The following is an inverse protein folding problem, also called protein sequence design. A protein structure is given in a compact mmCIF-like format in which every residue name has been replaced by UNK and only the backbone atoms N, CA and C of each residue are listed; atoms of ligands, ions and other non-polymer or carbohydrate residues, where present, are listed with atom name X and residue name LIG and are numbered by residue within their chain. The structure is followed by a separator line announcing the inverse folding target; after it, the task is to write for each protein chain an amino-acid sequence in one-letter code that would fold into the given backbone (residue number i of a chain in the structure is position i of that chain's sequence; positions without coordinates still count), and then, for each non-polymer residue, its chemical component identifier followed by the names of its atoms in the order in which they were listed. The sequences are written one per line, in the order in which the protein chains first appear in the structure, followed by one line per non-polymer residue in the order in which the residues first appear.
data_IF_072642955285
#
_entry.id   IF_072642955285
#
_cell.length_a   1.000
_cell.length_b   1.000
_cell.length_c   1.000
_cell.angle_alpha   90.00
_cell.angle_beta   90.00
_cell.angle_gamma   90.00
#
_symmetry.space_group_name_H-M   'P 1'
#
loop_
_entity.id
_entity.type
_entity.pdbx_description
1 polymer ?
#
# COMPACT_ATOMS: atom_id res chain seq x y z
N UNK A 1 1.71 5.69 16.25
CA UNK A 1 1.95 6.33 14.42
C UNK A 1 0.99 7.86 15.03
N UNK A 2 1.82 8.49 14.79
CA UNK A 2 1.70 10.10 15.26
C UNK A 2 0.24 11.06 13.97
N UNK A 3 -0.56 12.22 14.36
CA UNK A 3 -1.23 12.79 13.82
C UNK A 3 -0.71 12.89 12.25
N UNK A 4 0.73 13.44 12.35
CA UNK A 4 1.22 14.00 10.83
C UNK A 4 1.42 12.89 9.99
N UNK A 5 2.06 11.51 10.36
CA UNK A 5 2.09 10.43 9.61
C UNK A 5 1.21 9.94 8.93
N UNK A 6 -0.21 9.73 10.43
CA UNK A 6 -1.34 9.39 9.59
C UNK A 6 -2.26 9.95 8.31
N UNK A 7 -1.78 11.15 8.35
CA UNK A 7 -2.75 12.18 7.69
C UNK A 7 -1.67 12.02 5.94
N UNK A 8 -0.41 12.03 6.17
CA UNK A 8 0.39 11.53 5.26
C UNK A 8 -0.18 10.56 4.35
N UNK A 9 0.00 9.04 5.33
CA UNK A 9 -0.72 7.78 4.89
C UNK A 9 -2.48 8.43 4.19
N UNK A 10 -3.27 8.68 4.65
CA UNK A 10 -4.40 9.26 4.25
C UNK A 10 -3.76 10.13 2.57
N UNK A 11 -3.33 11.19 3.01
CA UNK A 11 -2.74 12.03 1.72
C UNK A 11 -2.70 11.22 0.24
N UNK A 12 -1.58 10.16 0.96
CA UNK A 12 -1.15 9.21 -0.11
C UNK A 12 -2.32 8.81 -0.45
N UNK A 13 -3.23 7.92 -0.28
CA UNK A 13 -4.53 7.12 -0.24
C UNK A 13 -5.29 7.94 -1.11
N UNK A 14 -5.21 9.54 -1.91
CA UNK A 14 -5.69 10.30 -2.22
C UNK A 14 -7.17 10.77 -1.51
N UNK A 15 -6.75 11.05 -0.11
CA UNK A 15 -8.04 11.06 0.54
C UNK A 15 -7.84 12.61 0.42
N UNK A 16 -8.95 14.12 0.25
CA UNK A 16 -9.02 14.93 0.21
C UNK A 16 -8.75 15.51 1.50
N UNK A 17 -8.08 16.75 1.47
CA UNK A 17 -7.33 17.34 2.60
C UNK A 17 -8.91 18.06 3.65
N UNK A 18 -9.87 18.14 3.71
CA UNK A 18 -11.18 18.63 4.30
C UNK A 18 -11.26 17.33 4.68
N UNK A 19 -11.60 16.22 4.35
CA UNK A 19 -11.78 14.68 4.91
C UNK A 19 -10.81 14.38 5.81
N UNK A 20 -9.70 14.64 5.37
CA UNK A 20 -8.26 13.87 6.66
C UNK A 20 -8.15 15.25 7.70
N UNK A 21 -8.56 16.35 7.73
CA UNK A 21 -8.86 17.30 8.41
C UNK A 21 -10.23 16.53 9.73
N UNK A 22 -10.94 16.32 9.33
CA UNK A 22 -12.19 15.37 9.92
C UNK A 22 -11.52 14.34 9.98
N UNK A 23 -11.12 13.51 9.38
CA UNK A 23 -10.55 12.09 9.96
C UNK A 23 -9.87 12.32 11.05
N UNK A 24 -8.72 13.43 11.47
CA UNK A 24 -8.04 13.70 12.10
C UNK A 24 -8.14 14.46 13.57
N UNK A 25 -9.30 15.01 13.07
CA UNK A 25 -9.92 16.10 14.09
C UNK A 25 -9.30 17.39 14.60
N UNK A 26 -8.55 17.60 13.24
CA UNK A 26 -7.91 18.49 13.02
C UNK A 26 -8.49 19.73 12.23
N UNK A 27 -7.82 20.95 12.10
CA UNK A 27 -8.29 21.98 11.30
C UNK A 27 -7.39 22.00 9.99
N UNK A 28 -8.14 22.01 8.62
CA UNK A 28 -7.27 22.10 7.24
C UNK A 28 -6.58 23.14 7.03
N UNK A 29 -6.57 24.04 7.97
CA UNK A 29 -5.55 24.65 7.79
C UNK A 29 -4.11 24.19 8.33
N UNK A 30 -4.41 23.37 9.56
CA UNK A 30 -3.19 22.40 10.26
C UNK A 30 -2.46 21.51 9.25
N UNK A 31 -3.41 20.45 8.46
CA UNK A 31 -3.41 19.66 7.48
C UNK A 31 -2.68 20.56 6.02
N UNK A 32 -3.22 21.71 5.93
CA UNK A 32 -2.61 22.28 4.79
C UNK A 32 -0.73 22.86 5.27
N UNK A 33 -0.58 23.17 6.95
CA UNK A 33 0.72 23.47 6.99
C UNK A 33 1.39 21.94 7.25
N UNK A 34 0.85 21.02 7.24
CA UNK A 34 1.94 19.82 7.14
C UNK A 34 2.21 19.72 5.57
N UNK A 35 1.42 19.53 5.05
CA UNK A 35 1.64 19.10 3.57
C UNK A 35 2.80 20.05 3.38
N UNK A 36 2.44 21.40 3.20
CA UNK A 36 3.89 22.03 2.56
C UNK A 36 5.12 22.09 3.33
N UNK A 37 4.83 21.79 4.72
CA UNK A 37 6.31 21.95 5.61
C UNK A 37 6.71 20.37 4.85
N UNK A 38 6.10 19.32 5.01
CA UNK A 38 6.43 18.29 4.59
C UNK A 38 7.18 17.75 3.12
N UNK A 39 6.77 19.09 2.45
CA UNK A 39 6.80 18.90 0.49
C UNK A 39 5.99 17.58 0.25
N UNK A 40 5.02 17.12 0.45
CA UNK A 40 3.52 15.57 0.75
C UNK A 40 3.59 15.47 -0.93
N UNK A 41 3.48 16.61 -1.92
CA UNK A 41 3.25 16.28 -3.20
C UNK A 41 4.77 15.72 -3.85
N UNK A 42 5.96 16.72 -3.45
CA UNK A 42 7.39 16.17 -3.85
C UNK A 42 7.70 15.00 -3.32
N UNK A 43 7.66 14.37 -2.15
CA UNK A 43 7.47 13.25 -1.36
C UNK A 43 7.20 12.15 -2.03
N UNK A 44 5.42 12.14 -2.41
CA UNK A 44 4.70 11.18 -2.59
C UNK A 44 4.94 10.76 -4.46
N UNK A 45 5.76 12.35 -5.23
CA UNK A 45 6.35 11.30 -6.30
C UNK A 45 7.43 10.79 -6.31
N UNK A 46 7.98 11.89 -5.35
CA UNK A 46 9.70 10.61 -5.56
C UNK A 46 9.88 9.13 -4.59
N UNK A 47 8.42 8.89 -3.94
CA UNK A 47 8.21 7.64 -3.58
C UNK A 47 7.88 6.75 -4.80
N UNK A 48 6.95 7.40 -5.11
CA UNK A 48 6.02 6.16 -6.21
C UNK A 48 7.22 6.34 -7.50
N UNK A 49 8.36 7.62 -8.08
CA UNK A 49 9.22 7.23 -8.90
C UNK A 49 9.94 5.95 -8.52
N UNK A 50 10.80 5.88 -7.01
CA UNK A 50 11.37 5.35 -6.43
C UNK A 50 11.06 3.70 -6.28
N UNK A 51 9.27 3.64 -6.34
CA UNK A 51 8.82 2.68 -6.48
C UNK A 51 8.46 1.55 -7.64
N UNK A 52 8.79 2.38 -8.68
CA UNK A 52 8.40 1.91 -10.09
C UNK A 52 9.52 1.66 -10.61
N UNK A 53 11.17 2.24 -10.16
CA UNK A 53 12.39 1.87 -10.29
C UNK A 53 12.69 0.92 -9.93
N UNK A 54 11.98 0.36 -8.71
CA UNK A 54 12.67 -0.74 -8.17
C UNK A 54 11.57 -2.31 -8.41
N UNK A 55 10.22 -1.85 -8.42
CA UNK A 55 9.55 -2.71 -9.43
C UNK A 55 10.23 -3.93 -10.77
N UNK A 56 10.55 -2.54 -11.17
CA UNK A 56 10.98 -2.91 -13.05
C UNK A 56 12.58 -3.57 -12.87
N UNK A 57 12.96 -3.49 -12.11
CA UNK A 57 14.32 -3.85 -11.64
C UNK A 57 13.78 -5.52 -10.84
N UNK A 58 13.48 -5.30 -10.28
CA UNK A 58 13.10 -6.70 -9.38
C UNK A 58 12.36 -7.50 -10.31
N UNK A 59 11.08 -6.96 -11.07
CA UNK A 59 10.59 -7.93 -12.33
C UNK A 59 12.12 -8.29 -13.26
N UNK A 60 12.75 -7.64 -14.01
CA UNK A 60 13.75 -8.02 -14.45
C UNK A 60 14.54 -9.46 -13.50
N UNK A 61 14.79 -9.07 -12.48
CA UNK A 61 15.28 -10.23 -11.97
C UNK A 61 14.64 -11.72 -11.64
N UNK A 62 13.26 -11.61 -11.63
CA UNK A 62 12.37 -12.27 -11.54
C UNK A 62 12.35 -13.32 -12.66
N UNK A 63 12.34 -12.29 -13.85
CA UNK A 63 12.30 -12.97 -15.52
C UNK A 63 13.78 -13.67 -15.42
N UNK A 64 14.71 -13.25 -15.19
CA UNK A 64 16.14 -13.55 -15.35
C UNK A 64 16.42 -15.04 -14.69
N UNK A 65 15.55 -15.12 -13.68
CA UNK A 65 16.01 -16.39 -12.44
C UNK A 65 14.56 -17.17 -13.15
N UNK A 66 13.26 -16.76 -13.60
CA UNK A 66 12.48 -17.80 -14.32
C UNK A 66 13.16 -18.54 -15.73
N UNK A 67 14.05 -17.75 -16.03
CA UNK A 67 14.47 -17.98 -17.83
C UNK A 67 15.40 -19.26 -17.36
N UNK A 68 16.44 -19.29 -16.44
CA UNK A 68 17.52 -20.20 -15.20
C UNK A 68 16.93 -21.92 -14.93
N UNK A 69 15.75 -21.08 -14.62
CA UNK A 69 14.86 -22.39 -13.92
C UNK A 69 14.50 -23.01 -15.03
N UNK A 70 13.88 -22.81 -16.17
CA UNK A 70 13.55 -23.25 -17.36
C UNK A 70 15.03 -23.87 -18.02
N UNK A 71 15.64 -23.13 -18.44
CA UNK A 71 17.01 -23.79 -18.73
C UNK A 71 17.18 -25.05 -18.04
N UNK A 72 17.43 -25.35 -16.58
CA UNK A 72 17.70 -26.02 -16.02
C UNK A 72 16.64 -27.16 -16.11
N UNK A 73 15.16 -26.94 -16.26
CA UNK A 73 14.45 -27.92 -16.78
C UNK A 73 14.56 -28.21 -17.80
N UNK A 74 14.80 -28.19 -18.76
CA UNK A 74 15.03 -28.10 -20.46
C UNK A 74 16.27 -29.49 -19.80
N UNK A 75 17.39 -28.83 -19.58
CA UNK A 75 18.77 -29.67 -19.50
C UNK A 75 18.56 -30.97 -18.42
N UNK A 76 17.68 -30.79 -17.52
CA UNK A 76 17.48 -32.10 -16.89
C UNK A 76 16.47 -33.44 -17.74
N UNK A 77 15.14 -32.24 -18.17
CA UNK A 77 14.41 -33.63 -19.03
C UNK A 77 15.38 -34.39 -19.96
N UNK A 78 16.55 -33.76 -20.74
CA UNK A 78 17.33 -34.26 -21.85
C UNK A 78 17.97 -35.76 -20.97
N UNK A 79 18.70 -35.07 -19.73
CA UNK A 79 19.26 -36.12 -18.99
C UNK A 79 18.57 -36.71 -18.07
N UNK A 80 17.07 -37.59 -18.82
CA UNK A 80 15.94 -38.48 -18.01
C UNK A 80 16.00 -38.05 -16.28
N UNK A 81 16.20 -36.95 -16.16
CA UNK A 81 16.18 -36.42 -14.67
C UNK A 81 15.01 -35.20 -14.19
N UNK A 82 14.51 -35.78 -12.87
CA UNK A 82 13.40 -34.66 -12.64
C UNK A 82 13.83 -34.42 -11.63
N UNK A 83 14.54 -32.61 -11.77
CA UNK A 83 14.56 -31.91 -10.53
C UNK A 83 13.55 -31.05 -10.17
N UNK A 84 12.64 -31.26 -8.85
CA UNK A 84 12.07 -31.00 -7.90
C UNK A 84 12.59 -29.41 -7.86
N UNK A 85 11.75 -28.10 -7.83
CA UNK A 85 12.27 -26.95 -7.53
C UNK A 85 12.21 -26.57 -6.21
N UNK A 86 13.40 -26.54 -5.75
CA UNK A 86 14.16 -25.98 -4.13
C UNK A 86 12.91 -24.94 -3.37
N UNK A 87 12.90 -25.63 -2.30
CA UNK A 87 12.19 -24.47 -1.18
C UNK A 87 12.94 -23.44 -1.55
N UNK A 88 13.40 -23.38 -1.32
CA UNK A 88 14.78 -21.83 -1.17
C UNK A 88 14.61 -20.99 -2.65
N UNK A 89 14.37 -21.56 -3.84
CA UNK A 89 14.24 -20.95 -5.04
C UNK A 89 13.04 -20.22 -4.66
N UNK A 90 11.76 -20.88 -4.52
CA UNK A 90 10.45 -20.27 -4.27
C UNK A 90 10.78 -19.20 -2.93
N UNK A 91 11.45 -19.44 -1.96
CA UNK A 91 11.25 -18.74 -0.78
C UNK A 91 11.72 -17.35 -1.78
N UNK A 92 12.80 -17.19 -1.98
CA UNK A 92 13.83 -16.24 -2.71
C UNK A 92 12.42 -15.47 -3.47
N UNK A 93 11.85 -16.30 -4.77
CA UNK A 93 10.94 -15.60 -5.41
C UNK A 93 9.79 -14.74 -4.22
N UNK A 94 8.97 -15.40 -3.57
CA UNK A 94 8.45 -14.38 -2.58
C UNK A 94 9.15 -13.62 -1.82
N UNK A 95 10.08 -13.44 -1.22
CA UNK A 95 10.72 -12.31 -0.66
C UNK A 95 11.00 -11.21 -1.70
N UNK A 96 11.26 -11.55 -2.98
CA UNK A 96 11.52 -10.30 -3.95
C UNK A 96 9.97 -9.47 -3.87
N UNK A 97 8.93 -10.67 -4.69
CA UNK A 97 7.62 -10.51 -4.24
C UNK A 97 7.11 -9.40 -3.21
N UNK A 98 7.14 -9.60 -1.99
CA UNK A 98 7.09 -8.98 -0.85
C UNK A 98 7.60 -7.95 -0.75
N UNK A 99 9.06 -7.65 -1.08
CA UNK A 99 9.77 -6.31 -1.17
C UNK A 99 9.22 -5.03 -2.66
N UNK A 100 9.01 -5.83 -3.39
CA UNK A 100 7.40 -5.28 -4.85
C UNK A 100 6.71 -4.57 -4.17
N UNK A 101 5.88 -5.56 -3.51
CA UNK A 101 4.38 -5.49 -3.03
C UNK A 101 4.35 -4.19 -1.86
N UNK A 102 5.89 -3.84 -1.01
CA UNK A 102 5.87 -3.09 -0.23
C UNK A 102 5.42 -3.32 0.91
N UNK A 103 5.68 -3.01 2.07
CA UNK A 103 5.70 -2.91 3.78
C UNK A 103 3.93 -2.12 3.21
N UNK A 104 2.74 -2.69 3.19
CA UNK A 104 1.29 -2.13 3.30
C UNK A 104 1.23 -2.21 4.92
N UNK A 105 1.23 -0.87 5.50
CA UNK A 105 0.74 -1.00 6.98
C UNK A 105 -0.81 -1.37 6.90
N UNK A 106 -0.99 -2.02 8.08
CA UNK A 106 -2.46 -2.54 8.41
C UNK A 106 -3.63 -1.25 8.30
N UNK A 107 -2.74 -0.25 8.33
CA UNK A 107 -3.30 1.04 8.70
C UNK A 107 -3.74 1.71 6.77
N UNK A 108 -2.84 2.01 6.62
CA UNK A 108 -2.54 1.94 4.66
C UNK A 108 -4.05 0.92 4.02
N UNK A 109 -3.88 -0.50 4.08
CA UNK A 109 -4.50 -1.03 4.09
C UNK A 109 -5.97 -0.98 4.43
N UNK A 110 -6.63 -0.70 5.69
CA UNK A 110 -7.72 -0.43 6.42
C UNK A 110 -8.31 1.16 5.60
N UNK A 111 -7.40 2.05 5.22
CA UNK A 111 -8.20 3.42 4.28
C UNK A 111 -8.25 3.01 2.88
N UNK A 112 -7.52 1.89 2.46
CA UNK A 112 -8.10 1.75 0.94
C UNK A 112 -9.44 1.19 1.26
N UNK A 113 -9.53 0.20 2.19
CA UNK A 113 -10.81 -0.70 1.90
C UNK A 113 -11.95 0.03 2.63
N UNK A 114 -11.44 1.32 3.48
CA UNK A 114 -12.95 1.87 3.57
C UNK A 114 -13.34 3.07 2.50
N UNK A 115 -11.89 3.57 2.00
CA UNK A 115 -12.65 4.32 0.61
C UNK A 115 -13.45 3.65 -0.56
N UNK A 116 -13.27 2.43 -0.83
CA UNK A 116 -13.32 2.15 -1.65
C UNK A 116 -15.14 1.60 -1.08
N UNK A 117 -15.60 0.97 -0.06
CA UNK A 117 -16.91 1.38 0.48
C UNK A 117 -17.38 2.16 0.30
N UNK A 118 -16.98 3.72 0.99
CA UNK A 118 -17.59 4.84 0.67
C UNK A 118 -17.76 5.15 -0.65
N UNK A 119 -16.91 4.68 -1.17
CA UNK A 119 -17.20 5.66 -2.78
C UNK A 119 -18.51 5.07 -3.52
N UNK A 120 -18.36 2.78 -3.24
CA UNK A 120 -19.66 2.33 -3.72
C UNK A 120 -20.71 2.50 -3.21
N UNK A 121 -20.96 3.32 -1.49
CA UNK A 121 -21.73 4.00 -1.14
C UNK A 121 -22.52 4.96 -2.09
N UNK A 122 -21.46 6.23 -2.31
CA UNK A 122 -21.45 7.04 -3.14
C UNK A 122 -22.77 7.00 -3.88
N UNK A 123 -22.05 5.72 -5.18
CA UNK A 123 -22.41 5.61 -6.42
C UNK A 123 -23.99 4.84 -6.42
N UNK A 124 -24.20 4.03 -5.45
CA UNK A 124 -25.68 3.35 -4.90
C UNK A 124 -26.36 4.16 -4.52
N UNK A 125 -25.85 4.40 -3.04
CA UNK A 125 -26.96 5.31 -2.44
C UNK A 125 -26.06 6.60 -1.41
N UNK A 126 -25.93 7.83 -2.64
CA UNK A 126 -25.50 9.19 -1.64
C UNK A 126 -25.83 9.31 -0.60
N UNK A 127 -27.56 9.09 -0.07
CA UNK A 127 -27.75 9.71 1.14
C UNK A 127 -27.38 8.63 2.41
N UNK A 128 -27.10 7.51 2.32
CA UNK A 128 -26.66 6.63 2.96
C UNK A 128 -25.13 6.85 2.91
N UNK A 129 -24.43 7.15 2.22
CA UNK A 129 -22.79 7.31 2.55
C UNK A 129 -22.95 8.48 3.60
N UNK A 130 -23.42 9.51 2.96
CA UNK A 130 -23.71 10.42 3.93
C UNK A 130 -23.70 10.52 5.41
N UNK A 131 -24.85 9.21 6.25
CA UNK A 131 -24.67 9.41 7.13
C UNK A 131 -23.86 8.33 7.63
N UNK A 132 -23.13 8.00 7.02
CA UNK A 132 -22.16 6.59 7.37
C UNK A 132 -20.53 7.35 7.35
N UNK A 133 -20.49 7.86 6.75
CA UNK A 133 -19.22 9.07 6.77
C UNK A 133 -18.48 9.01 7.60
N UNK A 134 -19.60 9.65 8.68
CA UNK A 134 -18.72 10.07 10.28
C UNK A 134 -18.69 9.04 10.55
N UNK A 135 -19.20 7.56 10.96
CA UNK A 135 -18.86 6.54 11.90
C UNK A 135 -17.58 5.76 10.87
N UNK A 136 -17.60 6.15 9.51
CA UNK A 136 -16.52 5.45 8.79
C UNK A 136 -15.40 6.10 9.27
N UNK A 137 -15.77 7.25 9.32
CA UNK A 137 -14.11 8.29 9.85
C UNK A 137 -13.60 7.98 11.25
N UNK A 138 -15.00 7.96 12.13
CA UNK A 138 -14.71 7.81 13.68
C UNK A 138 -13.86 6.66 13.90
N UNK A 139 -14.25 5.59 12.94
CA UNK A 139 -13.48 4.19 12.93
C UNK A 139 -11.84 4.50 12.48
N UNK A 140 -11.42 4.89 11.65
CA UNK A 140 -10.58 4.91 11.17
C UNK A 140 -9.98 5.91 11.97
N UNK A 141 -9.83 6.71 12.75
CA UNK A 141 -9.54 7.58 14.13
C UNK A 141 -9.59 6.90 15.17
N UNK A 142 -9.94 5.74 15.55
CA UNK A 142 -10.10 5.05 16.96
C UNK A 142 -8.76 3.76 16.67
N UNK A 143 -9.02 2.69 14.89
CA UNK A 143 -7.91 2.07 14.83
C UNK A 143 -6.72 2.61 14.38
N UNK A 144 -6.34 4.19 14.47
CA UNK A 144 -5.15 4.85 14.36
C UNK A 144 -4.93 4.61 16.13
N UNK A 145 -5.38 4.75 16.70
CA UNK A 145 -5.09 5.01 17.73
C UNK A 145 -4.69 3.30 18.63
N UNK A 146 -5.04 2.33 18.38
CA UNK A 146 -5.14 1.18 18.86
C UNK A 146 -3.65 0.15 19.09
N UNK A 147 -2.52 1.05 17.94
CA UNK A 147 -1.39 0.07 17.47
C UNK A 147 -0.99 0.47 19.07
N UNK A 148 -0.89 1.01 19.94
CA UNK A 148 0.20 1.20 21.32
C UNK A 148 -0.30 0.18 21.99
N UNK A 149 -0.95 -0.61 22.24
CA UNK A 149 -0.95 -2.22 22.98
C UNK A 149 -0.57 -3.60 22.57
N UNK A 150 0.84 -3.73 22.02
CA UNK A 150 1.51 -5.05 22.27
C UNK A 150 2.63 -4.47 22.29
#
# INVERSE_FOLDING_TARGET
MNDKEAAYILFKEGVPQGEIAKVLNRSEVTISRWKKKGEWDKKAADELMMMETISDGILDLVRYQLKQLKSLKEKYLEEGGIRLIAKGDIDGIRDLYNMVKGKETAFTTLVRSVRQINDFMKNNNPDLARQVAPVLNAFLNEKRGGNHES
#
